data_IF_648114028124
#
_entry.id   IF_648114028124
#
_cell.length_a   1.000
_cell.length_b   1.000
_cell.length_c   1.000
_cell.angle_alpha   90.00
_cell.angle_beta   90.00
_cell.angle_gamma   90.00
#
_symmetry.space_group_name_H-M   'P 1'
#
loop_
_entity.id
_entity.type
_entity.pdbx_description
1 polymer ?
#
# COMPACT_ATOMS: atom_id res chain seq x y z
N UNK A 1 -15.46 -27.47 27.33
CA UNK A 1 -13.98 -27.04 27.05
C UNK A 1 -14.12 -25.96 25.72
N UNK A 2 -14.38 -24.75 26.52
CA UNK A 2 -14.28 -23.08 25.58
C UNK A 2 -12.60 -23.33 25.12
N UNK A 3 -12.52 -23.16 24.30
CA UNK A 3 -11.30 -22.84 24.10
C UNK A 3 -11.26 -21.10 23.39
N UNK A 4 -10.88 -20.21 24.15
CA UNK A 4 -10.91 -18.85 23.88
C UNK A 4 -9.45 -18.53 22.89
N UNK A 5 -9.62 -18.85 21.69
CA UNK A 5 -8.46 -18.38 20.49
C UNK A 5 -8.94 -16.75 20.92
N UNK A 6 -8.26 -16.33 21.43
CA UNK A 6 -8.01 -14.54 22.09
C UNK A 6 -6.67 -14.40 22.69
N UNK A 7 -6.25 -13.42 21.17
CA UNK A 7 -5.16 -12.62 21.51
C UNK A 7 -3.38 -13.66 21.03
N UNK A 8 -3.55 -13.62 20.02
CA UNK A 8 -1.97 -13.97 19.15
C UNK A 8 -2.05 -12.02 18.23
N UNK A 9 -2.95 -11.22 18.41
CA UNK A 9 -2.65 -10.19 17.80
C UNK A 9 -1.70 -8.95 18.69
N UNK A 10 -0.41 -9.07 18.03
CA UNK A 10 0.51 -8.54 18.90
C UNK A 10 2.04 -9.21 18.49
N UNK A 11 2.66 -9.33 17.26
CA UNK A 11 3.93 -9.14 17.06
C UNK A 11 3.85 -8.10 15.97
N UNK A 12 4.77 -7.14 15.64
CA UNK A 12 4.67 -6.14 14.86
C UNK A 12 5.38 -6.73 13.73
N UNK A 13 5.19 -7.63 13.00
CA UNK A 13 5.66 -8.67 11.77
C UNK A 13 6.58 -7.39 10.76
N UNK A 14 7.82 -8.03 10.61
CA UNK A 14 8.68 -7.01 9.99
C UNK A 14 7.64 -6.11 8.97
N UNK A 15 7.60 -7.32 8.11
CA UNK A 15 6.24 -7.56 6.69
C UNK A 15 5.12 -6.18 6.97
N UNK A 16 4.22 -6.43 7.91
CA UNK A 16 3.65 -5.41 8.53
C UNK A 16 4.02 -4.26 8.32
N UNK A 17 5.29 -4.12 9.03
CA UNK A 17 5.74 -2.82 9.32
C UNK A 17 6.21 -1.75 7.68
N UNK A 18 6.83 -2.61 7.41
CA UNK A 18 7.07 -2.55 6.05
C UNK A 18 6.00 -2.13 5.38
N UNK A 19 4.58 -2.75 4.92
CA UNK A 19 3.59 -2.37 4.97
C UNK A 19 3.12 -0.64 5.24
N UNK A 20 2.62 -1.19 6.57
CA UNK A 20 2.67 0.66 7.17
C UNK A 20 3.60 1.46 6.95
N UNK A 21 4.56 1.20 6.38
CA UNK A 21 5.92 2.40 5.74
C UNK A 21 5.67 3.05 4.67
N UNK A 22 5.32 1.86 3.51
CA UNK A 22 4.47 1.97 1.99
C UNK A 22 3.40 2.73 2.16
N UNK A 23 2.12 2.48 3.05
CA UNK A 23 1.24 3.06 3.16
C UNK A 23 1.04 4.05 3.51
N UNK A 24 1.88 4.48 4.55
CA UNK A 24 2.19 6.25 4.96
C UNK A 24 2.56 7.19 3.46
N UNK A 25 3.68 6.16 2.32
CA UNK A 25 3.87 7.06 1.75
C UNK A 25 2.65 6.81 -0.29
N UNK A 26 1.45 6.78 0.28
CA UNK A 26 0.34 6.67 -0.57
C UNK A 26 0.74 8.40 -0.85
N UNK A 27 0.28 8.50 -2.29
CA UNK A 27 0.06 10.02 -2.64
C UNK A 27 -1.50 10.26 -2.15
N UNK A 28 -1.29 11.34 -1.64
CA UNK A 28 -2.97 11.63 -1.19
C UNK A 28 -3.22 12.81 -2.42
N UNK A 29 -2.46 13.13 -3.17
CA UNK A 29 -2.69 14.61 -3.89
C UNK A 29 -1.93 13.96 -5.49
N UNK A 30 -2.55 14.37 -6.34
CA UNK A 30 -2.16 14.14 -8.20
C UNK A 30 -0.39 14.71 -7.93
N UNK A 31 0.14 14.64 -9.25
CA UNK A 31 1.70 15.16 -9.00
C UNK A 31 0.75 16.66 -10.07
N UNK A 32 1.49 17.64 -9.78
CA UNK A 32 1.34 18.66 -9.82
C UNK A 32 -0.35 18.95 -10.28
N UNK A 33 -0.71 18.62 -9.33
CA UNK A 33 -2.43 18.84 -9.47
C UNK A 33 -3.14 18.40 -10.69
N UNK A 34 -2.81 17.30 -11.40
CA UNK A 34 -2.75 17.29 -12.40
C UNK A 34 -4.08 15.85 -12.25
N UNK A 35 -5.39 15.77 -12.24
CA UNK A 35 -6.19 14.59 -12.25
C UNK A 35 -6.43 13.93 -13.70
N UNK A 36 -5.40 12.84 -14.07
CA UNK A 36 -5.27 12.45 -15.49
C UNK A 36 -5.38 10.86 -14.94
N UNK A 37 -5.88 10.52 -16.26
CA UNK A 37 -5.76 8.66 -16.26
C UNK A 37 -5.13 8.15 -15.01
N UNK A 38 -3.59 8.69 -15.07
CA UNK A 38 -2.73 7.87 -14.44
C UNK A 38 -3.25 8.05 -12.96
N UNK A 39 -3.61 9.27 -12.06
CA UNK A 39 -3.53 9.29 -11.37
C UNK A 39 -4.98 8.55 -10.66
N UNK A 40 -5.80 8.42 -11.54
CA UNK A 40 -7.18 7.68 -11.25
C UNK A 40 -6.71 5.98 -11.20
N UNK A 41 -6.27 5.66 -12.22
CA UNK A 41 -5.76 4.24 -12.15
C UNK A 41 -5.16 4.13 -10.94
N UNK A 42 -3.52 4.50 -10.52
CA UNK A 42 -2.96 4.36 -9.18
C UNK A 42 -3.83 4.40 -7.93
N UNK A 43 -4.87 5.54 -7.86
CA UNK A 43 -5.86 5.37 -7.11
C UNK A 43 -6.44 4.00 -6.83
N UNK A 44 -6.87 3.57 -7.99
CA UNK A 44 -7.97 2.09 -8.19
C UNK A 44 -6.73 1.42 -7.91
N UNK A 45 -5.47 1.23 -7.82
CA UNK A 45 -4.76 0.11 -7.92
C UNK A 45 -4.11 0.26 -6.27
N UNK A 46 -4.13 0.94 -5.63
CA UNK A 46 -4.22 1.30 -4.12
C UNK A 46 -5.89 0.38 -3.32
N UNK A 47 -6.62 1.25 -3.77
CA UNK A 47 -8.13 0.25 -3.21
C UNK A 47 -8.02 -0.87 -3.27
N UNK A 48 -7.44 -1.55 -4.66
CA UNK A 48 -7.54 -3.06 -5.28
C UNK A 48 -6.37 -3.62 -4.01
N UNK A 49 -5.02 -3.16 -3.67
CA UNK A 49 -4.11 -3.38 -2.73
C UNK A 49 -5.17 -3.81 -1.43
N UNK A 50 -5.34 -2.82 -1.03
CA UNK A 50 -6.06 -2.80 0.31
C UNK A 50 -7.57 -3.52 0.49
N UNK A 51 -7.87 -3.86 -0.42
CA UNK A 51 -9.23 -4.95 -0.72
C UNK A 51 -8.48 -6.60 -0.32
N UNK A 52 -7.27 -6.74 -1.45
CA UNK A 52 -7.23 -7.75 -1.35
C UNK A 52 -6.38 -8.21 -0.17
N UNK A 53 -5.22 -7.17 0.36
CA UNK A 53 -4.70 -7.85 1.54
C UNK A 53 -6.01 -8.03 2.64
N UNK A 54 -6.91 -7.18 2.64
CA UNK A 54 -8.18 -7.45 4.01
C UNK A 54 -8.32 -8.95 3.30
N UNK A 55 -8.95 -9.46 2.20
CA UNK A 55 -9.15 -10.61 1.83
C UNK A 55 -8.39 -11.74 2.34
N UNK A 56 -7.27 -11.33 2.03
CA UNK A 56 -5.90 -12.41 2.55
C UNK A 56 -5.63 -12.38 4.00
N UNK A 57 -5.35 -11.86 4.68
CA UNK A 57 -5.71 -11.62 6.18
C UNK A 57 -7.15 -12.08 6.73
N UNK A 58 -8.10 -12.27 5.92
CA UNK A 58 -8.90 -12.88 6.40
C UNK A 58 -9.05 -14.52 6.15
N UNK A 59 -8.29 -14.96 5.11
CA UNK A 59 -7.80 -16.27 4.85
C UNK A 59 -6.67 -16.99 5.22
N UNK A 60 -6.12 -16.07 5.76
CA UNK A 60 -4.63 -16.52 6.33
C UNK A 60 -4.85 -17.62 7.89
N UNK A 61 -4.23 -18.62 7.61
CA UNK A 61 -4.34 -19.82 8.69
C UNK A 61 -3.09 -20.05 9.18
N UNK A 62 -1.92 -19.25 8.85
CA UNK A 62 -0.68 -19.76 9.45
C UNK A 62 -0.07 -18.25 9.63
N UNK A 63 0.93 -18.15 10.00
CA UNK A 63 2.40 -16.83 10.44
C UNK A 63 2.83 -16.89 8.92
N UNK A 64 2.96 -17.86 8.17
CA UNK A 64 3.16 -17.17 6.70
C UNK A 64 2.60 -16.98 5.82
N UNK A 65 1.47 -17.59 5.47
CA UNK A 65 0.04 -16.82 5.06
C UNK A 65 0.09 -15.20 5.50
N UNK A 66 0.29 -14.86 6.99
CA UNK A 66 0.39 -13.26 7.10
C UNK A 66 1.47 -12.82 6.88
N UNK A 67 2.69 -13.04 6.75
CA UNK A 67 4.15 -12.68 6.11
C UNK A 67 4.01 -12.47 4.93
N UNK A 68 3.36 -13.53 4.01
CA UNK A 68 3.45 -13.16 2.47
C UNK A 68 2.56 -12.22 1.84
N UNK A 69 0.95 -12.08 2.99
CA UNK A 69 0.02 -10.91 2.49
C UNK A 69 0.91 -9.70 2.66
N UNK A 70 1.12 -9.29 3.95
CA UNK A 70 1.92 -8.49 3.67
C UNK A 70 2.90 -7.60 3.30
N UNK A 71 3.79 -8.68 2.51
CA UNK A 71 4.78 -8.29 1.88
C UNK A 71 4.43 -8.25 0.69
N UNK A 72 3.55 -9.12 0.22
CA UNK A 72 3.01 -8.29 -1.56
C UNK A 72 2.03 -7.17 -1.29
N UNK A 73 1.64 -7.07 -0.23
CA UNK A 73 0.80 -5.96 0.09
C UNK A 73 1.79 -4.39 -0.12
N UNK A 74 3.13 -4.84 0.55
CA UNK A 74 3.96 -3.58 0.78
C UNK A 74 4.83 -3.54 -0.80
N UNK A 75 4.78 -4.57 -1.51
CA UNK A 75 5.68 -5.08 -3.26
C UNK A 75 4.86 -4.14 -3.84
N UNK A 76 3.55 -4.45 -3.53
CA UNK A 76 2.48 -3.52 -4.63
C UNK A 76 2.31 -1.90 -4.45
N UNK A 77 2.10 -1.63 -2.93
CA UNK A 77 2.06 -0.11 -2.56
C UNK A 77 3.12 0.53 -3.74
N UNK A 78 4.26 -0.20 -3.44
CA UNK A 78 5.81 0.58 -3.29
C UNK A 78 5.97 0.72 -5.50
N UNK A 79 5.51 -0.17 -6.15
CA UNK A 79 5.24 -0.78 -7.52
C UNK A 79 4.41 0.48 -7.94
N UNK A 80 2.89 0.27 -7.94
CA UNK A 80 2.23 1.56 -8.32
C UNK A 80 2.34 2.84 -7.99
N UNK A 81 3.16 3.07 -7.00
CA UNK A 81 3.65 4.46 -6.70
C UNK A 81 4.55 4.78 -7.18
N UNK A 82 5.68 3.98 -7.84
CA UNK A 82 7.08 3.79 -8.67
C UNK A 82 6.28 3.96 -10.04
N UNK A 83 5.68 3.62 -10.46
CA UNK A 83 4.91 3.56 -11.74
C UNK A 83 4.34 4.73 -12.31
N UNK A 84 3.55 5.17 -11.34
CA UNK A 84 2.63 6.64 -11.43
C UNK A 84 3.74 7.54 -11.38
N UNK A 85 5.01 7.75 -10.43
CA UNK A 85 5.77 8.98 -10.84
C UNK A 85 7.05 8.69 -11.79
N UNK A 86 7.19 7.73 -12.37
CA UNK A 86 7.92 7.43 -13.43
C UNK A 86 6.72 8.24 -15.05
N UNK A 87 5.80 7.49 -14.83
CA UNK A 87 4.80 7.95 -16.15
C UNK A 87 4.39 9.40 -15.93
N UNK A 88 4.28 9.90 -14.69
CA UNK A 88 4.60 11.70 -14.85
C UNK A 88 5.27 12.00 -15.10
N UNK A 89 6.90 11.58 -14.53
CA UNK A 89 7.78 11.97 -14.56
C UNK A 89 8.32 12.32 -16.47
N UNK A 90 7.67 10.72 -17.31
CA UNK A 90 7.97 10.50 -18.73
C UNK A 90 6.68 11.96 -19.31
N UNK A 91 5.86 12.18 -19.05
CA UNK A 91 5.21 12.77 -19.38
C UNK A 91 5.85 14.13 -18.96
N UNK A 92 6.75 14.47 -18.15
CA UNK A 92 7.04 15.95 -17.89
C UNK A 92 6.61 16.65 -16.30
N UNK A 93 5.98 15.96 -16.16
CA UNK A 93 5.14 16.35 -14.87
C UNK A 93 6.08 16.11 -13.53
N UNK A 94 6.57 17.04 -12.99
CA UNK A 94 7.78 16.49 -11.76
C UNK A 94 6.25 16.90 -10.39
N UNK A 95 7.19 15.94 -9.62
CA UNK A 95 6.89 16.09 -7.62
C UNK A 95 7.15 17.29 -7.50
N UNK A 96 6.78 17.92 -7.11
CA UNK A 96 7.15 19.18 -6.56
C UNK A 96 6.73 19.32 -4.68
N UNK A 97 7.98 19.64 -4.54
CA UNK A 97 7.80 19.52 -2.90
C UNK A 97 7.42 21.03 -2.66
N UNK A 98 6.16 21.57 -2.20
CA UNK A 98 5.69 22.86 -1.57
C UNK A 98 6.12 22.71 -0.31
N UNK A 99 7.11 23.04 -0.43
CA UNK A 99 7.36 23.71 0.97
C UNK A 99 6.56 25.03 1.51
N UNK A 100 5.54 25.30 2.09
CA UNK A 100 5.11 26.38 2.66
C UNK A 100 5.79 26.87 4.08
N UNK A 101 6.35 27.91 3.74
CA UNK A 101 6.91 28.87 4.64
C UNK A 101 6.63 29.84 5.21
#
# INVERSE_FOLDING_TARGET
MMATAGQAAGSDLYEERLARAEERMILTAPIAGIENSLWYDYRIDITEAQKELRADLGRASDLEDLRDAWEEYARELRQERKEYIEEMAERGYRSGTVTVG
#
